data_IF_597497417389
#
_entry.id   IF_597497417389
#
_cell.length_a   1.000
_cell.length_b   1.000
_cell.length_c   1.000
_cell.angle_alpha   90.00
_cell.angle_beta   90.00
_cell.angle_gamma   90.00
#
_symmetry.space_group_name_H-M   'P 1'
#
loop_
_entity.id
_entity.type
_entity.pdbx_description
1 polymer ?
#
# COMPACT_ATOMS: atom_id res chain seq x y z
N UNK A 1 -6.95 13.29 -13.26
CA UNK A 1 -7.56 12.06 -13.49
C UNK A 1 -7.69 12.29 -15.22
N UNK A 2 -8.64 12.96 -15.86
CA UNK A 2 -9.42 13.63 -16.63
C UNK A 2 -8.37 13.65 -18.08
N UNK A 3 -7.27 14.77 -17.23
CA UNK A 3 -6.34 14.97 -18.84
C UNK A 3 -5.04 13.88 -18.44
N UNK A 4 -4.85 12.90 -17.71
CA UNK A 4 -4.19 11.74 -17.14
C UNK A 4 -4.82 10.92 -18.81
N UNK A 5 -5.92 10.91 -18.24
CA UNK A 5 -6.75 9.86 -19.70
C UNK A 5 -6.71 10.44 -20.97
N UNK A 6 -7.09 11.81 -21.04
CA UNK A 6 -6.88 11.45 -22.68
C UNK A 6 -5.97 12.10 -22.85
N UNK A 7 -4.28 12.00 -22.15
CA UNK A 7 -2.88 12.08 -23.13
C UNK A 7 -2.74 10.23 -22.72
N UNK A 8 -3.37 9.25 -22.23
CA UNK A 8 -3.69 7.94 -22.77
C UNK A 8 -4.52 7.64 -23.69
N UNK A 9 -5.23 8.24 -24.97
CA UNK A 9 -6.08 7.59 -25.88
C UNK A 9 -5.14 7.28 -26.66
N UNK A 10 -5.44 6.22 -27.31
CA UNK A 10 -4.76 5.46 -28.63
C UNK A 10 -2.48 5.40 -28.24
N UNK A 11 -2.58 5.66 -27.18
CA UNK A 11 -1.07 5.07 -26.66
C UNK A 11 -0.87 4.27 -25.79
N UNK A 12 -1.90 4.38 -24.80
CA UNK A 12 -1.61 2.81 -23.74
C UNK A 12 -2.91 2.65 -23.36
N UNK A 13 -3.19 1.03 -23.22
CA UNK A 13 -3.97 0.49 -22.65
C UNK A 13 -4.42 0.60 -21.34
N UNK A 14 -3.47 0.21 -20.47
CA UNK A 14 -3.46 0.46 -18.86
C UNK A 14 -2.72 1.84 -18.29
N UNK A 15 -2.95 2.17 -17.62
CA UNK A 15 -2.63 3.54 -16.52
C UNK A 15 -2.46 3.39 -15.16
N UNK A 16 -1.63 3.47 -14.38
CA UNK A 16 -1.43 3.59 -13.21
C UNK A 16 -0.79 4.89 -12.65
N UNK A 17 -1.95 5.47 -11.19
CA UNK A 17 -1.20 6.56 -11.13
C UNK A 17 -1.13 6.37 -9.81
N UNK A 18 0.41 6.76 -9.11
CA UNK A 18 1.16 6.79 -7.80
C UNK A 18 0.82 7.84 -7.11
N UNK A 19 0.45 8.09 -5.66
CA UNK A 19 0.82 9.60 -5.31
C UNK A 19 1.27 8.85 -3.64
N UNK A 20 1.47 9.98 -3.18
CA UNK A 20 2.11 9.71 -1.52
C UNK A 20 0.77 9.70 0.07
N UNK A 21 -0.50 10.66 -0.69
CA UNK A 21 -1.31 10.97 -0.31
C UNK A 21 -2.38 9.75 -0.22
N UNK A 22 -3.58 10.27 0.13
CA UNK A 22 -4.93 9.03 -0.53
C UNK A 22 -5.49 10.07 -1.83
N UNK A 23 -6.12 9.04 -2.16
CA UNK A 23 -7.41 9.50 -2.73
C UNK A 23 -8.99 9.73 -2.67
N UNK A 24 -9.29 10.68 -3.36
CA UNK A 24 -10.36 10.72 -2.75
C UNK A 24 -11.68 9.86 -3.15
N UNK A 25 -12.81 9.47 -2.50
CA UNK A 25 -13.71 8.73 -3.29
C UNK A 25 -14.26 9.13 -4.53
N UNK A 26 -14.15 10.30 -4.74
CA UNK A 26 -14.28 10.82 -5.73
C UNK A 26 -13.87 10.73 -7.38
N UNK A 27 -12.26 10.40 -6.80
CA UNK A 27 -11.15 10.30 -7.60
C UNK A 27 -11.17 8.47 -7.85
N UNK A 28 -11.40 7.96 -7.08
CA UNK A 28 -11.63 6.21 -6.99
C UNK A 28 -12.65 6.13 -7.72
N UNK A 29 -13.76 7.06 -7.33
CA UNK A 29 -14.74 6.54 -8.83
C UNK A 29 -14.72 7.21 -9.99
N UNK A 30 -13.98 7.66 -10.40
CA UNK A 30 -13.36 8.43 -11.77
C UNK A 30 -12.35 7.42 -12.20
N UNK A 31 -11.44 6.89 -11.47
CA UNK A 31 -10.24 5.73 -12.09
C UNK A 31 -11.33 4.65 -12.55
N UNK A 32 -12.34 4.24 -12.12
CA UNK A 32 -13.04 2.75 -12.69
C UNK A 32 -14.61 3.36 -13.44
N UNK A 33 -14.57 4.98 -13.35
CA UNK A 33 -15.85 5.44 -14.44
C UNK A 33 -16.32 4.49 -15.61
N UNK A 34 -17.38 3.91 -15.81
CA UNK A 34 -17.87 3.19 -16.69
C UNK A 34 -18.11 4.08 -18.23
N UNK A 35 -17.52 3.69 -19.43
CA UNK A 35 -17.12 3.57 -20.44
C UNK A 35 -15.59 4.29 -20.84
N UNK A 36 -14.70 4.25 -19.79
CA UNK A 36 -13.59 4.73 -20.02
C UNK A 36 -12.51 3.67 -19.31
N UNK A 37 -11.22 3.49 -20.16
CA UNK A 37 -10.05 2.70 -19.63
C UNK A 37 -9.67 2.83 -18.38
N UNK A 38 -9.80 1.80 -17.29
CA UNK A 38 -9.85 1.79 -16.08
C UNK A 38 -8.35 2.45 -15.59
N UNK A 39 -8.22 3.40 -14.40
CA UNK A 39 -6.95 3.30 -13.94
C UNK A 39 -6.54 2.67 -12.94
N UNK A 40 -5.17 2.32 -12.46
CA UNK A 40 -4.45 1.84 -11.42
C UNK A 40 -4.45 3.20 -10.11
N UNK A 41 -4.78 2.61 -9.22
CA UNK A 41 -4.73 3.77 -8.30
C UNK A 41 -3.63 2.97 -7.65
N UNK A 42 -2.91 3.61 -6.83
CA UNK A 42 -1.51 3.25 -5.28
C UNK A 42 -1.52 4.22 -5.00
N UNK A 43 -2.15 4.54 -3.72
CA UNK A 43 -1.66 5.46 -3.00
C UNK A 43 -0.43 5.85 -1.97
N UNK A 44 -0.39 6.21 -0.59
CA UNK A 44 0.59 6.39 0.03
C UNK A 44 1.05 4.81 0.59
N UNK A 45 -0.18 4.53 1.31
CA UNK A 45 -0.15 3.43 2.08
C UNK A 45 0.07 2.06 1.56
N UNK A 46 -0.73 1.50 0.10
CA UNK A 46 -0.47 0.74 -0.46
C UNK A 46 1.09 0.98 -1.15
N UNK A 47 1.41 2.07 -1.51
CA UNK A 47 2.94 2.18 -2.12
C UNK A 47 4.10 2.03 -0.93
N UNK A 48 3.63 2.23 -0.11
CA UNK A 48 4.88 2.07 1.34
C UNK A 48 4.41 0.40 1.18
N UNK A 49 3.39 -0.25 1.89
CA UNK A 49 3.52 -1.71 1.30
C UNK A 49 4.32 -2.54 0.12
N UNK A 50 4.11 -1.86 -0.76
CA UNK A 50 5.12 -2.21 -2.18
C UNK A 50 6.75 -2.43 -2.09
N UNK A 51 6.69 -0.97 -1.52
CA UNK A 51 8.13 -0.66 -1.17
C UNK A 51 8.75 -1.94 -0.13
N UNK A 52 7.97 -1.69 1.05
CA UNK A 52 8.15 -3.04 1.82
C UNK A 52 8.40 -4.07 1.16
N UNK A 53 7.09 -5.32 0.65
CA UNK A 53 7.52 -6.21 0.20
C UNK A 53 8.51 -6.42 -1.00
N UNK A 54 8.86 -5.69 -1.69
CA UNK A 54 9.79 -5.75 -3.09
C UNK A 54 11.05 -5.12 -2.47
N UNK A 55 11.15 -4.89 -0.87
CA UNK A 55 12.55 -4.75 -0.65
C UNK A 55 13.23 -3.26 -1.53
N UNK A 56 12.26 -2.07 -1.87
CA UNK A 56 12.84 -0.99 -2.56
C UNK A 56 13.49 0.86 -1.75
N UNK A 57 14.77 0.30 -1.27
CA UNK A 57 15.03 1.45 -0.92
C UNK A 57 14.96 1.16 0.74
N UNK A 58 13.88 0.41 1.12
CA UNK A 58 14.13 0.30 2.75
C UNK A 58 14.80 -1.41 3.12
N UNK A 59 15.00 -1.53 4.43
CA UNK A 59 15.78 -2.72 4.99
C UNK A 59 14.32 -3.08 6.22
N UNK A 60 13.86 -4.34 5.93
CA UNK A 60 12.93 -4.08 7.24
C UNK A 60 13.81 -5.58 8.08
N UNK A 61 13.98 -4.87 9.38
CA UNK A 61 14.32 -5.66 10.27
C UNK A 61 13.51 -6.35 11.24
N UNK A 62 13.56 -7.53 12.02
CA UNK A 62 12.57 -7.95 13.13
C UNK A 62 12.78 -7.71 14.44
N UNK A 63 11.87 -6.66 15.06
CA UNK A 63 12.73 -6.58 16.07
C UNK A 63 11.84 -7.77 17.16
N UNK A 64 12.34 -8.51 18.48
CA UNK A 64 11.33 -9.52 18.87
C UNK A 64 11.54 -8.68 20.48
N UNK A 65 10.55 -8.34 20.75
CA UNK A 65 10.28 -7.78 22.53
C UNK A 65 9.98 -8.99 23.48
N UNK A 66 10.83 -9.60 24.19
CA UNK A 66 10.16 -10.26 24.64
C UNK A 66 10.05 -10.16 26.28
N UNK A 67 9.01 -10.38 26.84
CA UNK A 67 8.53 -9.64 28.01
C UNK A 67 8.67 -10.96 28.89
N UNK A 68 9.62 -11.26 30.13
CA UNK A 68 9.46 -11.94 31.07
C UNK A 68 9.53 -11.96 32.50
N UNK A 69 8.04 -12.57 32.76
CA UNK A 69 7.77 -13.02 34.00
C UNK A 69 8.23 -14.02 34.68
N UNK A 70 8.96 -13.44 36.12
CA UNK A 70 9.12 -15.10 37.02
C UNK A 70 7.51 -15.36 37.35
N UNK A 71 7.85 -17.15 37.45
CA UNK A 71 6.42 -17.57 38.00
C UNK A 71 7.20 -17.93 38.91
N UNK A 72 6.69 -17.52 40.30
CA UNK A 72 7.20 -17.80 41.45
C UNK A 72 6.40 -19.56 42.31
N UNK A 73 5.68 -19.89 41.75
CA UNK A 73 4.85 -20.74 41.98
C UNK A 73 5.83 -22.00 41.22
N UNK A 74 6.06 -22.13 40.16
CA UNK A 74 7.79 -23.06 40.12
C UNK A 74 9.02 -23.40 40.64
N UNK A 75 8.90 -22.29 41.55
CA UNK A 75 10.32 -22.50 42.41
C UNK A 75 10.00 -23.00 43.86
N UNK A 76 8.43 -23.84 43.94
CA UNK A 76 7.46 -24.55 45.33
C UNK A 76 7.36 -26.19 44.97
N UNK A 77 7.47 -26.19 43.03
CA UNK A 77 6.87 -27.31 42.59
C UNK A 77 8.65 -28.61 42.79
N UNK A 78 9.81 -27.50 42.87
CA UNK A 78 11.30 -28.36 42.94
C UNK A 78 11.21 -29.16 44.43
#
# INVERSE_FOLDING_TARGET
MRDFRGAMVGRADKGLLITTGNFTRDAEREATRDGAPAIDLIDGDLLADKLKELSLGVETRLVQVEQVHVDPDWFFTI
#
